data_IF_148005272943
#
_entry.id   IF_148005272943
#
_cell.length_a   1.000
_cell.length_b   1.000
_cell.length_c   1.000
_cell.angle_alpha   90.00
_cell.angle_beta   90.00
_cell.angle_gamma   90.00
#
_symmetry.space_group_name_H-M   'P 1'
#
loop_
_entity.id
_entity.type
_entity.pdbx_description
1 polymer ?
#
# COMPACT_ATOMS: atom_id res chain seq x y z
N UNK A 1 7.45 14.27 -20.01
CA UNK A 1 6.54 12.88 -21.31
C UNK A 1 6.32 11.46 -20.97
N UNK A 2 5.06 11.18 -20.60
CA UNK A 2 4.62 10.27 -20.63
C UNK A 2 3.79 9.25 -21.35
N UNK A 3 4.71 8.31 -22.48
CA UNK A 3 4.32 7.84 -23.25
C UNK A 3 3.00 6.71 -23.18
N UNK A 4 1.72 7.44 -24.17
CA UNK A 4 0.69 6.85 -24.21
C UNK A 4 0.82 5.35 -24.57
N UNK A 5 0.37 4.36 -24.12
CA UNK A 5 0.00 3.01 -24.96
C UNK A 5 -1.20 3.48 -25.40
N UNK A 6 -1.33 3.94 -25.95
CA UNK A 6 -3.01 3.82 -26.73
C UNK A 6 -2.72 3.18 -28.58
N UNK A 7 -2.67 1.99 -27.79
CA UNK A 7 -2.83 0.65 -29.30
C UNK A 7 -4.20 1.34 -30.34
N UNK A 8 -3.92 1.65 -31.08
CA UNK A 8 -5.19 1.96 -32.16
C UNK A 8 -6.73 1.37 -32.68
N UNK A 9 -7.25 0.28 -31.29
CA UNK A 9 -8.30 -0.58 -30.64
C UNK A 9 -8.78 -0.73 -29.90
N UNK A 10 -8.04 0.04 -28.95
CA UNK A 10 -8.63 -0.60 -27.35
C UNK A 10 -8.04 0.55 -26.05
N UNK A 11 -8.65 -0.03 -25.27
CA UNK A 11 -8.53 1.14 -23.97
C UNK A 11 -8.20 0.57 -22.83
N UNK A 12 -6.85 0.71 -22.15
CA UNK A 12 -6.20 -0.67 -20.94
C UNK A 12 -6.84 0.36 -19.77
N UNK A 13 -7.46 -0.19 -19.01
CA UNK A 13 -7.65 0.48 -17.29
C UNK A 13 -7.14 -0.38 -16.51
N UNK A 14 -6.91 -0.20 -15.57
CA UNK A 14 -6.44 -0.42 -14.17
C UNK A 14 -7.45 -0.42 -13.33
N UNK A 15 -7.75 -1.48 -12.66
CA UNK A 15 -9.20 -1.28 -11.53
C UNK A 15 -8.35 -1.20 -10.18
N UNK A 16 -8.67 -0.30 -9.41
CA UNK A 16 -8.29 0.46 -8.17
C UNK A 16 -7.52 -0.72 -7.25
N UNK A 17 -8.30 -1.78 -7.32
CA UNK A 17 -8.02 -2.95 -6.31
C UNK A 17 -6.94 -4.04 -7.25
N UNK A 18 -6.54 -3.50 -7.86
CA UNK A 18 -5.19 -4.36 -8.66
C UNK A 18 -4.00 -3.17 -8.00
N UNK A 19 -4.02 -2.23 -8.11
CA UNK A 19 -3.02 -0.89 -7.55
C UNK A 19 -3.07 -1.23 -6.23
N UNK A 20 -4.54 -1.01 -5.69
CA UNK A 20 -4.40 -1.25 -3.82
C UNK A 20 -3.74 -2.61 -3.57
N UNK A 21 -3.52 -3.98 -4.13
CA UNK A 21 -2.65 -4.87 -3.99
C UNK A 21 -0.94 -4.48 -4.27
N UNK A 22 -1.00 -4.45 -5.37
CA UNK A 22 0.41 -4.16 -5.72
C UNK A 22 1.01 -3.32 -4.16
N UNK A 23 0.01 -2.02 -3.95
CA UNK A 23 0.77 -1.10 -2.61
C UNK A 23 0.74 -1.70 -1.36
N UNK A 24 -0.33 -2.47 -1.22
CA UNK A 24 -0.32 -3.18 -0.35
C UNK A 24 0.46 -4.36 -0.15
N UNK A 25 1.56 -5.19 -1.42
CA UNK A 25 2.99 -5.87 -1.23
C UNK A 25 3.38 -5.30 -0.69
N UNK A 26 3.79 -4.25 -1.12
CA UNK A 26 5.14 -3.22 -1.54
C UNK A 26 5.31 -2.73 -0.03
N UNK A 27 4.20 -2.16 0.56
CA UNK A 27 4.14 -1.63 1.71
C UNK A 27 4.29 -3.13 2.98
N UNK A 28 4.17 -4.12 2.37
CA UNK A 28 4.13 -5.74 3.73
C UNK A 28 5.97 -5.56 3.87
N UNK A 29 6.06 -5.62 2.04
CA UNK A 29 7.91 -5.91 1.69
C UNK A 29 8.60 -4.37 2.79
N UNK A 30 7.83 -3.50 2.91
CA UNK A 30 9.23 -2.41 3.61
C UNK A 30 9.32 -2.52 4.87
N UNK A 31 10.87 -3.07 4.89
CA UNK A 31 11.36 -2.94 6.60
C UNK A 31 10.77 -2.42 7.69
N UNK A 32 10.34 -2.96 8.58
CA UNK A 32 10.20 -1.60 9.98
C UNK A 32 8.47 -2.05 9.92
N UNK A 33 7.47 -2.18 8.79
CA UNK A 33 6.53 -2.36 8.77
C UNK A 33 5.90 -3.69 9.52
N UNK A 34 5.11 -3.39 10.50
CA UNK A 34 4.56 -4.95 11.15
C UNK A 34 3.22 -5.34 10.07
N UNK A 35 2.18 -4.33 10.38
CA UNK A 35 0.96 -4.83 10.03
C UNK A 35 0.28 -3.44 9.15
N UNK A 36 -0.32 -3.99 8.09
CA UNK A 36 -1.49 -2.88 7.44
C UNK A 36 -3.02 -2.72 8.81
N UNK A 37 -3.12 -1.51 8.50
CA UNK A 37 -4.56 -1.52 9.77
C UNK A 37 -5.38 -0.93 8.21
N UNK A 38 -5.91 -2.39 8.61
CA UNK A 38 -7.45 -2.31 7.82
C UNK A 38 -8.56 -3.18 8.72
N UNK A 39 -9.12 -2.76 9.54
CA UNK A 39 -10.48 -2.60 10.51
C UNK A 39 -9.79 -3.59 11.48
N UNK A 40 -9.51 -3.77 12.72
CA UNK A 40 -9.31 -4.72 13.66
C UNK A 40 -8.56 -3.47 14.69
N UNK A 41 -9.86 -2.74 15.47
CA UNK A 41 -9.37 -2.92 17.34
C UNK A 41 -9.85 -3.94 17.10
N UNK A 42 -9.47 -4.34 18.38
CA UNK A 42 -9.66 -5.82 18.77
C UNK A 42 -9.22 -6.71 18.59
N UNK A 43 -8.18 -7.46 19.25
CA UNK A 43 -7.89 -8.86 19.02
C UNK A 43 -8.77 -9.75 19.24
N UNK A 44 -8.94 -11.06 18.54
CA UNK A 44 -10.00 -12.28 19.02
C UNK A 44 -9.99 -13.03 17.52
N UNK A 45 -10.46 -12.36 16.39
CA UNK A 45 -11.76 -13.11 15.61
C UNK A 45 -11.29 -13.55 14.20
N UNK A 46 -10.18 -13.42 13.53
CA UNK A 46 -10.16 -13.97 11.84
C UNK A 46 -8.65 -14.53 11.36
N UNK A 47 -8.47 -15.18 11.68
CA UNK A 47 -7.86 -16.22 11.03
C UNK A 47 -8.85 -17.04 9.74
N UNK A 48 -9.79 -16.27 9.28
CA UNK A 48 -10.70 -16.32 8.68
C UNK A 48 -10.13 -15.40 6.98
N UNK A 49 -9.81 -16.39 5.92
CA UNK A 49 -10.15 -15.85 4.57
C UNK A 49 -9.07 -15.38 3.94
N UNK A 50 -8.05 -15.60 3.07
CA UNK A 50 -6.81 -15.09 2.22
C UNK A 50 -7.15 -14.34 0.93
N UNK A 51 -7.52 -13.22 1.52
CA UNK A 51 -8.54 -12.40 0.52
C UNK A 51 -8.01 -10.77 1.12
N UNK A 52 -7.68 -10.71 2.35
CA UNK A 52 -7.38 -9.64 2.69
C UNK A 52 -6.36 -8.67 2.52
N UNK A 53 -4.94 -8.91 1.49
CA UNK A 53 -3.92 -8.06 0.84
C UNK A 53 -4.84 -6.04 0.91
N UNK A 54 -5.51 -6.08 0.92
CA UNK A 54 -6.74 -4.49 0.69
C UNK A 54 -6.60 -3.95 1.77
N UNK A 55 -6.40 -4.44 3.07
CA UNK A 55 -7.05 -4.15 4.49
C UNK A 55 -5.96 -3.33 4.83
N UNK A 56 -6.15 -1.63 4.85
CA UNK A 56 -5.50 -0.85 5.19
C UNK A 56 -4.96 -0.11 3.97
N UNK A 57 -5.44 -0.30 2.71
CA UNK A 57 -5.04 0.08 1.52
C UNK A 57 -6.10 0.97 1.00
N UNK A 58 -5.95 2.35 0.58
CA UNK A 58 -7.07 3.23 -0.28
C UNK A 58 -6.58 3.83 -1.55
N UNK A 59 -6.99 3.44 -2.77
CA UNK A 59 -6.01 4.42 -3.50
C UNK A 59 -7.74 4.64 -4.61
N UNK A 60 -7.34 6.12 -5.10
CA UNK A 60 -8.13 6.25 -6.09
C UNK A 60 -7.08 6.56 -7.66
N UNK A 61 -7.51 5.77 -8.74
CA UNK A 61 -7.07 5.57 -10.01
C UNK A 61 -8.19 6.90 -10.68
N UNK A 62 -6.88 7.16 -11.49
CA UNK A 62 -7.41 8.55 -12.60
C UNK A 62 -6.94 7.48 -13.40
N UNK A 63 -7.12 8.80 -15.00
CA UNK A 63 -6.63 7.77 -16.46
C UNK A 63 -4.92 7.54 -16.06
N UNK A 64 -4.34 8.33 -15.63
CA UNK A 64 -2.92 8.24 -15.88
C UNK A 64 -2.03 8.75 -14.61
N UNK A 65 -2.88 8.60 -13.82
CA UNK A 65 -2.70 8.70 -12.41
C UNK A 65 -2.95 8.53 -10.99
N UNK A 66 -2.34 8.23 -9.97
CA UNK A 66 -3.13 7.49 -8.91
C UNK A 66 -2.49 8.25 -7.51
N UNK A 67 -3.56 8.19 -6.78
CA UNK A 67 -3.73 8.77 -5.33
C UNK A 67 -3.69 7.73 -4.10
N UNK A 68 -2.71 7.07 -3.29
CA UNK A 68 -2.55 5.96 -2.36
C UNK A 68 -2.47 6.23 -0.16
N UNK A 69 -3.19 6.37 -0.07
CA UNK A 69 -3.35 6.30 1.17
C UNK A 69 -3.67 4.95 2.05
N UNK A 70 -2.58 4.77 2.58
CA UNK A 70 -1.64 3.57 3.47
C UNK A 70 -2.03 3.72 5.58
N UNK A 71 -2.54 2.93 5.92
CA UNK A 71 -2.53 3.16 7.26
C UNK A 71 -1.83 1.87 8.00
N UNK A 72 -0.99 1.99 8.56
CA UNK A 72 -0.18 1.47 8.65
C UNK A 72 0.10 0.85 10.31
N UNK A 73 0.70 -0.12 10.78
CA UNK A 73 1.57 -0.42 12.41
C UNK A 73 2.85 -0.45 12.34
N UNK A 74 4.07 0.02 12.64
CA UNK A 74 5.04 -0.13 12.64
C UNK A 74 5.81 -0.61 13.94
N UNK A 75 6.71 -1.44 13.91
CA UNK A 75 7.43 -1.95 14.68
C UNK A 75 8.30 -1.09 15.65
N UNK A 76 8.18 -0.94 16.53
CA UNK A 76 8.66 -0.37 17.91
C UNK A 76 10.61 -0.44 17.58
N UNK A 77 11.17 0.50 18.10
CA UNK A 77 12.46 0.68 18.24
C UNK A 77 12.83 0.96 16.73
N UNK A 78 12.19 1.05 15.90
CA UNK A 78 12.35 1.92 14.35
C UNK A 78 11.86 3.46 14.29
N UNK A 79 12.96 4.15 13.76
CA UNK A 79 12.35 5.81 13.39
C UNK A 79 11.22 5.83 12.56
N UNK A 80 9.82 6.17 12.72
CA UNK A 80 8.68 6.30 12.00
C UNK A 80 8.60 6.64 10.76
N UNK A 81 10.19 8.39 10.89
CA UNK A 81 9.72 9.16 9.48
C UNK A 81 10.62 8.28 8.68
N UNK A 82 11.56 7.59 9.36
CA UNK A 82 12.82 7.07 8.01
C UNK A 82 12.00 5.93 7.64
N UNK A 83 11.07 4.66 8.48
CA UNK A 83 10.08 3.91 7.59
C UNK A 83 9.13 4.42 6.98
N UNK A 84 8.64 5.60 7.23
CA UNK A 84 7.23 6.07 6.28
C UNK A 84 7.55 6.46 5.06
N UNK A 85 9.05 6.97 5.28
CA UNK A 85 9.41 7.60 3.69
C UNK A 85 10.14 6.59 2.99
N UNK A 86 10.89 5.22 3.13
CA UNK A 86 10.75 4.19 2.23
C UNK A 86 9.60 3.58 2.35
N UNK A 87 8.83 3.44 2.85
CA UNK A 87 7.11 2.80 2.57
C UNK A 87 6.68 3.99 1.75
N UNK A 88 7.01 5.09 1.31
CA UNK A 88 6.19 5.94 0.22
C UNK A 88 7.16 5.90 -1.15
N UNK A 89 8.33 5.59 -0.69
CA UNK A 89 9.36 5.11 -1.79
C UNK A 89 9.05 3.80 -2.91
N UNK A 90 9.07 3.21 -1.82
CA UNK A 90 8.87 1.40 -2.35
C UNK A 90 7.44 1.49 -2.83
N UNK A 91 6.68 2.20 -2.21
CA UNK A 91 4.92 1.60 -3.18
C UNK A 91 4.95 2.33 -3.89
N UNK A 92 5.57 3.39 -4.24
CA UNK A 92 5.25 4.66 -5.45
C UNK A 92 5.94 4.28 -6.60
N UNK A 93 7.69 3.24 -6.07
CA UNK A 93 8.17 2.66 -7.53
C UNK A 93 7.44 1.39 -8.09
N UNK A 94 6.94 0.55 -6.92
CA UNK A 94 5.99 -0.46 -7.65
C UNK A 94 4.94 -0.09 -8.19
N UNK A 95 3.89 0.41 -7.87
CA UNK A 95 2.94 1.01 -8.59
C UNK A 95 3.40 1.63 -9.55
N UNK A 96 4.35 2.78 -10.11
CA UNK A 96 4.57 3.61 -11.23
C UNK A 96 5.02 2.42 -11.89
N UNK A 97 5.73 1.34 -11.95
CA UNK A 97 6.74 0.12 -12.45
C UNK A 97 5.93 -0.80 -13.31
N UNK A 98 5.00 -1.16 -12.31
CA UNK A 98 4.25 -2.30 -12.73
C UNK A 98 2.60 -1.49 -13.29
N UNK A 99 2.60 -0.74 -13.41
CA UNK A 99 0.87 -0.10 -13.58
C UNK A 99 1.64 0.98 -14.88
N UNK A 100 2.60 1.44 -14.95
CA UNK A 100 2.51 3.16 -15.90
C UNK A 100 2.18 4.64 -15.21
N UNK A 101 0.87 3.73 -14.28
CA UNK A 101 0.78 4.82 -13.95
C UNK A 101 1.44 6.12 -12.84
N UNK A 102 1.45 7.28 -13.19
CA UNK A 102 2.20 8.36 -12.45
C UNK A 102 1.17 8.53 -10.52
N UNK A 103 2.25 8.18 -9.67
CA UNK A 103 1.78 8.52 -8.34
C UNK A 103 2.14 9.40 -7.96
N UNK A 104 0.71 10.37 -7.51
CA UNK A 104 0.73 12.08 -7.40
C UNK A 104 1.41 12.18 -6.16
N UNK A 105 0.73 11.53 -5.15
CA UNK A 105 0.72 11.17 -3.52
C UNK A 105 0.78 9.67 -3.22
N UNK A 106 1.44 9.52 -1.95
CA UNK A 106 1.25 8.09 -1.08
C UNK A 106 1.46 8.95 0.55
N UNK A 107 0.16 9.01 1.27
CA UNK A 107 0.21 9.26 2.31
C UNK A 107 0.04 8.13 3.17
N UNK A 108 0.55 8.21 4.91
CA UNK A 108 0.84 7.12 5.13
C UNK A 108 0.24 7.58 6.94
N UNK A 109 -0.23 6.90 7.00
CA UNK A 109 -1.09 7.13 8.29
C UNK A 109 -0.89 6.08 9.35
N UNK A 110 -0.16 6.25 10.50
CA UNK A 110 0.72 5.26 11.19
C UNK A 110 -0.37 5.18 12.44
N UNK A 111 -1.21 3.85 12.88
CA UNK A 111 -1.82 3.56 13.60
C UNK A 111 -1.83 3.24 14.69
N UNK A 112 -0.61 2.91 15.14
CA UNK A 112 -0.11 1.57 15.95
C UNK A 112 1.70 1.06 16.14
N UNK A 113 2.00 1.37 17.40
CA UNK A 113 3.60 0.31 16.85
C UNK A 113 3.32 -1.48 17.68
N UNK A 114 3.88 -1.82 17.02
CA UNK A 114 3.88 -3.52 17.69
C UNK A 114 5.38 -3.55 18.39
N UNK A 115 5.19 -4.40 19.64
CA UNK A 115 6.69 -4.64 20.15
C UNK A 115 6.91 -6.37 19.34
N UNK A 116 8.06 -6.90 19.61
CA UNK A 116 8.49 -8.00 18.73
C UNK A 116 8.29 -8.91 19.80
N UNK A 117 7.29 -9.66 19.79
CA UNK A 117 7.11 -10.34 20.86
C UNK A 117 5.41 -10.80 21.20
N UNK A 118 4.28 -9.73 20.87
CA UNK A 118 3.06 -9.39 21.89
C UNK A 118 2.22 -10.39 20.37
N UNK A 119 2.64 -11.50 19.43
CA UNK A 119 2.04 -12.83 19.45
C UNK A 119 2.62 -13.95 20.13
N UNK A 120 1.47 -13.88 21.68
CA UNK A 120 1.87 -14.99 22.86
C UNK A 120 0.33 -15.99 22.10
#
# INVERSE_FOLDING_TARGET
MAEQLQLESGNIRIADDVVAKIAGMAAMETPGIAAMSGGLSEGWAKRLSGKNVQKGVSVEVGQLEAAIDLRIIVLYETPIHEVSRMLQQNVREAVETMTGLRVVEVNVKVEGVSFKGDDL
#
